data_IF_183798628954
#
_entry.id   IF_183798628954
#
_cell.length_a   1.000
_cell.length_b   1.000
_cell.length_c   1.000
_cell.angle_alpha   90.00
_cell.angle_beta   90.00
_cell.angle_gamma   90.00
#
_symmetry.space_group_name_H-M   'P 1'
#
loop_
_entity.id
_entity.type
_entity.pdbx_description
1 polymer ?
#
# COMPACT_ATOMS: atom_id res chain seq x y z
N UNK A 1 1.95 -0.11 -18.69
CA UNK A 1 0.57 1.04 -18.69
C UNK A 1 0.59 2.26 -18.46
N UNK A 2 -0.18 3.51 -18.56
CA UNK A 2 0.04 4.85 -18.85
C UNK A 2 -0.93 5.46 -17.99
N UNK A 3 -1.01 6.32 -16.79
CA UNK A 3 -2.23 7.18 -16.29
C UNK A 3 -2.39 8.40 -17.34
N UNK A 4 -3.91 7.93 -17.59
CA UNK A 4 -4.36 9.13 -18.65
C UNK A 4 -4.32 10.37 -17.93
N UNK A 5 -4.48 10.83 -16.51
CA UNK A 5 -4.74 12.03 -15.76
C UNK A 5 -4.87 12.04 -14.69
N UNK A 6 -4.79 12.63 -13.41
CA UNK A 6 -5.39 12.98 -12.29
C UNK A 6 -6.66 11.95 -11.83
N UNK A 7 -7.24 11.26 -10.80
CA UNK A 7 -8.17 10.78 -10.13
C UNK A 7 -8.60 11.79 -9.67
N UNK A 8 -10.04 12.25 -9.35
CA UNK A 8 -10.48 12.86 -8.74
C UNK A 8 -10.81 12.50 -7.59
N UNK A 9 -10.62 13.04 -6.31
CA UNK A 9 -10.48 12.55 -5.25
C UNK A 9 -12.15 12.53 -4.28
N UNK A 10 -13.47 13.01 -4.74
CA UNK A 10 -14.53 12.98 -4.95
C UNK A 10 -15.27 11.71 -5.70
N UNK A 11 -14.23 10.54 -6.40
CA UNK A 11 -14.80 9.84 -6.63
C UNK A 11 -14.31 8.31 -5.34
N UNK A 12 -13.71 8.61 -4.69
CA UNK A 12 -12.78 7.72 -3.49
C UNK A 12 -14.36 7.24 -2.73
N UNK A 13 -14.64 6.14 -2.31
CA UNK A 13 -15.44 5.85 -1.41
C UNK A 13 -14.84 5.70 0.00
N UNK A 14 -14.02 5.43 0.17
CA UNK A 14 -13.18 5.65 1.19
C UNK A 14 -11.50 5.35 1.66
N UNK A 15 -10.70 5.52 2.22
CA UNK A 15 -9.11 5.70 2.25
C UNK A 15 -8.63 4.26 3.05
N UNK A 16 -8.19 3.81 2.09
CA UNK A 16 -7.39 2.52 3.70
C UNK A 16 -5.87 3.12 3.61
N UNK A 17 -5.31 3.04 5.23
CA UNK A 17 -3.67 3.38 4.79
C UNK A 17 -3.21 2.35 5.61
N UNK A 18 -2.15 2.10 5.66
CA UNK A 18 -1.11 1.40 6.07
C UNK A 18 -0.78 1.83 7.66
N UNK A 19 -1.35 0.94 8.92
CA UNK A 19 -0.68 1.64 10.24
C UNK A 19 1.03 1.68 10.40
N UNK A 20 0.83 2.29 11.51
CA UNK A 20 2.58 3.33 11.64
C UNK A 20 3.45 1.91 11.44
N UNK A 21 3.46 0.73 12.00
CA UNK A 21 4.03 -0.66 12.56
C UNK A 21 3.89 -1.12 11.08
N UNK A 22 3.38 -1.11 10.44
CA UNK A 22 3.71 -1.68 8.87
C UNK A 22 4.69 -1.35 8.39
N UNK A 23 5.15 0.11 8.39
CA UNK A 23 5.96 0.69 7.31
C UNK A 23 7.20 -0.04 7.30
N UNK A 24 7.63 -0.56 7.78
CA UNK A 24 9.24 -1.49 7.74
C UNK A 24 9.24 -2.87 7.13
N UNK A 25 7.53 -3.16 7.39
CA UNK A 25 7.31 -4.69 6.59
C UNK A 25 6.89 -3.78 4.88
N UNK A 26 6.47 -3.55 5.17
CA UNK A 26 5.99 -3.08 3.58
C UNK A 26 7.21 -2.32 2.96
N UNK A 27 8.26 -1.75 3.76
CA UNK A 27 9.06 -1.00 2.68
C UNK A 27 10.12 -1.99 2.53
N UNK A 28 10.45 -3.33 3.27
CA UNK A 28 11.36 -4.64 3.06
C UNK A 28 10.55 -4.99 1.52
N UNK A 29 9.09 -5.33 1.72
CA UNK A 29 7.97 -5.78 0.49
C UNK A 29 8.80 -5.58 -0.68
N UNK A 30 8.73 -3.73 -0.79
CA UNK A 30 8.86 -3.30 -1.75
C UNK A 30 10.32 -3.51 -2.38
N UNK A 31 11.24 -3.26 -1.53
CA UNK A 31 12.52 -3.41 -1.75
C UNK A 31 13.27 -4.70 -2.35
N UNK A 32 12.08 -5.77 -1.58
CA UNK A 32 12.12 -7.40 -2.31
C UNK A 32 11.48 -7.75 -3.81
N UNK A 33 10.14 -6.79 -4.07
CA UNK A 33 9.42 -7.04 -5.21
C UNK A 33 10.47 -7.36 -6.46
N UNK A 34 11.41 -6.85 -6.57
CA UNK A 34 12.33 -6.72 -8.09
C UNK A 34 12.96 -8.79 -8.08
N UNK A 35 13.28 -8.90 -6.92
CA UNK A 35 13.90 -10.31 -6.76
C UNK A 35 12.59 -11.57 -7.05
N UNK A 36 11.45 -11.06 -6.19
CA UNK A 36 10.18 -12.09 -5.96
C UNK A 36 9.82 -12.33 -7.62
N UNK A 37 10.09 -11.03 -8.49
CA UNK A 37 9.20 -11.25 -9.47
C UNK A 37 10.32 -11.74 -10.50
N UNK A 38 11.95 -12.10 -9.99
CA UNK A 38 12.89 -12.89 -10.26
C UNK A 38 12.66 -13.88 -10.62
N UNK A 39 11.50 -14.92 -9.59
CA UNK A 39 11.32 -16.34 -9.05
C UNK A 39 12.27 -16.23 -7.98
N UNK A 40 12.65 -15.70 -6.92
CA UNK A 40 13.48 -15.90 -5.50
C UNK A 40 12.19 -15.80 -4.65
N UNK A 41 12.37 -17.21 -3.86
CA UNK A 41 11.11 -17.71 -3.05
C UNK A 41 11.34 -17.38 -2.06
N UNK A 42 12.34 -16.99 -1.23
CA UNK A 42 12.41 -15.97 -0.12
C UNK A 42 12.33 -14.61 -0.29
N UNK A 43 12.58 -13.91 -1.38
CA UNK A 43 11.54 -12.58 -1.23
C UNK A 43 10.47 -12.53 -1.86
N UNK A 44 9.90 -13.63 -2.36
CA UNK A 44 8.37 -13.60 -2.70
C UNK A 44 7.42 -13.63 -1.25
N UNK A 45 8.44 -14.41 -0.13
CA UNK A 45 7.71 -14.91 1.55
C UNK A 45 7.66 -12.95 2.22
N UNK A 46 9.04 -12.35 1.65
CA UNK A 46 9.05 -11.36 1.99
C UNK A 46 8.07 -10.08 1.69
N UNK A 47 7.43 -10.62 0.42
CA UNK A 47 6.42 -9.66 -0.26
C UNK A 47 5.44 -10.00 0.36
N UNK A 48 4.81 -11.21 1.10
CA UNK A 48 3.71 -11.79 1.30
C UNK A 48 3.50 -11.22 2.50
N UNK A 49 4.34 -11.52 3.00
CA UNK A 49 4.19 -10.66 5.01
C UNK A 49 3.86 -9.58 4.75
N UNK A 50 3.65 -8.64 3.59
CA UNK A 50 3.30 -7.19 3.60
C UNK A 50 1.43 -7.29 3.79
N UNK A 51 0.67 -8.55 3.26
CA UNK A 51 -0.55 -8.87 3.10
C UNK A 51 -1.37 -9.21 4.34
N UNK A 52 -0.30 -9.20 5.67
CA UNK A 52 -0.46 -9.94 7.24
C UNK A 52 -1.00 -8.06 8.21
N UNK A 53 -0.47 -7.24 7.40
CA UNK A 53 -1.04 -6.48 8.59
C UNK A 53 -2.41 -5.50 7.76
N UNK A 54 -3.07 -4.72 8.86
CA UNK A 54 -4.43 -4.72 8.21
C UNK A 54 -4.30 -3.10 7.66
N UNK A 55 -5.26 -3.07 7.26
CA UNK A 55 -5.40 -1.35 6.71
C UNK A 55 -6.59 -0.75 7.48
N UNK A 56 -5.68 0.54 7.80
CA UNK A 56 -6.76 1.47 8.84
C UNK A 56 -7.68 2.07 8.02
N UNK A 57 -8.73 2.04 7.64
CA UNK A 57 -10.02 2.92 7.26
C UNK A 57 -10.42 3.68 7.44
N UNK A 58 -10.65 4.66 6.72
CA UNK A 58 -11.29 6.18 6.62
C UNK A 58 -12.61 6.69 5.72
N UNK A 59 -13.38 7.07 6.08
CA UNK A 59 -14.10 7.38 5.86
C UNK A 59 -13.85 8.72 4.82
N UNK A 60 -15.08 9.34 3.97
CA UNK A 60 -14.71 10.65 2.80
C UNK A 60 -14.57 11.49 4.10
N UNK A 61 -15.09 12.13 4.80
CA UNK A 61 -15.07 12.94 5.71
C UNK A 61 -14.14 13.24 6.64
N UNK A 62 -12.89 11.95 6.60
CA UNK A 62 -11.81 11.99 7.69
C UNK A 62 -10.29 12.27 6.63
N UNK A 63 -10.83 12.15 5.15
CA UNK A 63 -10.07 12.24 4.20
C UNK A 63 -8.79 13.73 4.93
N UNK A 64 -9.57 14.63 4.86
CA UNK A 64 -8.89 15.69 4.81
C UNK A 64 -7.58 16.33 6.02
N UNK A 65 -8.35 15.33 6.91
CA UNK A 65 -7.12 14.94 8.24
C UNK A 65 -5.83 14.11 7.58
N UNK A 66 -5.97 13.50 6.67
CA UNK A 66 -4.98 12.73 6.05
C UNK A 66 -4.15 13.66 5.25
N UNK A 67 -4.35 14.10 4.13
CA UNK A 67 -3.83 14.69 2.98
C UNK A 67 -3.20 16.23 3.18
N UNK A 68 -3.71 17.04 4.38
CA UNK A 68 -4.01 18.58 4.98
C UNK A 68 -4.46 18.91 3.38
#
# INVERSE_FOLDING_TARGET
VRVAGAVRLAKAAAVHVDAADAEADVTAAADALPAADGGDDDAQYTVDGAEDHELLWYATQEIPNLVG
#
